data_IF_551394013444
#
_entry.id   IF_551394013444
#
_cell.length_a   1.000
_cell.length_b   1.000
_cell.length_c   1.000
_cell.angle_alpha   90.00
_cell.angle_beta   90.00
_cell.angle_gamma   90.00
#
_symmetry.space_group_name_H-M   'P 1'
#
loop_
_entity.id
_entity.type
_entity.pdbx_description
1 polymer ?
#
# COMPACT_ATOMS: atom_id res chain seq x y z
N UNK A 1 -14.23 -5.34 5.60
CA UNK A 1 -14.67 -4.11 4.42
C UNK A 1 -15.82 -3.41 4.74
N UNK A 2 -16.62 -2.35 4.68
CA UNK A 2 -17.55 -2.25 5.37
C UNK A 2 -18.24 -1.50 4.14
N UNK A 3 -17.53 -1.09 3.25
CA UNK A 3 -18.67 -0.71 1.94
C UNK A 3 -19.46 -1.20 0.81
N UNK A 4 -19.18 -2.60 1.16
CA UNK A 4 -20.64 -3.66 0.09
C UNK A 4 -19.53 -3.52 -1.34
N UNK A 5 -20.90 -3.28 -2.20
CA UNK A 5 -20.45 -3.22 -3.74
C UNK A 5 -20.04 -1.96 -4.29
N UNK A 6 -19.97 -1.27 -3.06
CA UNK A 6 -18.59 0.19 -3.39
C UNK A 6 -17.11 0.35 -3.55
N UNK A 7 -16.94 -1.22 -2.75
CA UNK A 7 -15.72 -1.40 -2.48
C UNK A 7 -14.82 -1.03 -3.33
N UNK A 8 -15.02 -2.33 -4.33
CA UNK A 8 -13.92 -2.13 -5.69
C UNK A 8 -13.91 -0.55 -6.11
N UNK A 9 -15.19 0.21 -6.83
CA UNK A 9 -14.99 1.70 -7.23
C UNK A 9 -14.20 2.60 -5.91
N UNK A 10 -14.52 2.53 -4.83
CA UNK A 10 -13.34 3.35 -3.76
C UNK A 10 -11.99 2.75 -4.38
N UNK A 11 -11.35 1.70 -4.32
CA UNK A 11 -10.74 1.39 -3.87
C UNK A 11 -9.73 1.63 -5.72
N UNK A 12 -10.39 1.76 -6.54
CA UNK A 12 -9.71 2.22 -7.93
C UNK A 12 -9.65 3.53 -7.84
N UNK A 13 -10.70 4.47 -6.87
CA UNK A 13 -10.39 6.09 -7.13
C UNK A 13 -9.57 6.54 -5.82
N UNK A 14 -9.07 5.54 -5.17
CA UNK A 14 -8.03 5.60 -3.79
C UNK A 14 -6.67 5.52 -5.35
N UNK A 15 -6.56 4.65 -5.51
CA UNK A 15 -5.40 4.85 -6.60
C UNK A 15 -5.32 5.10 -7.62
N UNK A 16 -6.02 6.29 -7.74
CA UNK A 16 -6.13 7.40 -9.18
C UNK A 16 -5.64 8.43 -8.12
N UNK A 17 -6.23 8.70 -6.96
CA UNK A 17 -6.11 9.97 -6.11
C UNK A 17 -4.24 9.20 -5.49
N UNK A 18 -3.82 8.11 -5.56
CA UNK A 18 -2.54 7.94 -5.04
C UNK A 18 -1.43 8.55 -6.28
N UNK A 19 -2.25 8.31 -7.77
CA UNK A 19 -0.93 9.05 -8.50
C UNK A 19 -0.55 9.86 -8.77
N UNK A 20 -1.45 11.12 -8.34
CA UNK A 20 -1.56 12.14 -8.13
C UNK A 20 -1.06 12.68 -7.10
N UNK A 21 -0.45 12.04 -6.18
CA UNK A 21 0.15 12.76 -4.77
C UNK A 21 1.79 12.65 -5.21
N UNK A 22 2.13 12.11 -6.34
CA UNK A 22 3.19 11.49 -6.49
C UNK A 22 4.05 10.91 -5.59
N UNK A 23 4.10 9.99 -5.18
CA UNK A 23 4.81 9.09 -4.49
C UNK A 23 5.40 8.19 -5.23
N UNK A 24 6.07 7.86 -4.46
CA UNK A 24 7.28 7.04 -5.31
C UNK A 24 6.89 5.16 -5.53
N UNK A 25 6.38 5.36 -4.36
CA UNK A 25 6.13 3.74 -3.98
C UNK A 25 4.70 3.47 -3.17
N UNK A 26 3.92 2.21 -3.74
CA UNK A 26 2.87 1.85 -3.19
C UNK A 26 3.00 0.56 -3.25
N UNK A 27 2.53 0.30 -1.64
CA UNK A 27 2.16 -0.89 -1.36
C UNK A 27 0.86 -1.12 -0.69
N UNK A 28 -0.10 -1.83 -1.42
CA UNK A 28 -1.57 -2.37 -1.03
C UNK A 28 -1.54 -3.71 -0.60
N UNK A 29 -2.42 -3.76 0.60
CA UNK A 29 -2.47 -5.18 0.82
C UNK A 29 -4.09 -5.34 1.14
N UNK A 30 -4.47 -6.77 0.78
CA UNK A 30 -5.60 -7.34 0.46
C UNK A 30 -6.65 -7.12 -0.22
N UNK A 31 -7.70 -7.93 -0.10
CA UNK A 31 -8.52 -8.41 -1.16
C UNK A 31 -8.95 -7.43 -2.29
N UNK A 32 -8.56 -5.70 -2.33
CA UNK A 32 -8.99 -5.02 -3.15
C UNK A 32 -7.66 -4.35 -3.44
N UNK A 33 -6.36 -5.01 -2.76
CA UNK A 33 -5.45 -4.29 -3.59
C UNK A 33 -5.25 -4.38 -4.82
N UNK A 34 -5.12 -5.40 -5.20
CA UNK A 34 -4.87 -4.95 -7.33
C UNK A 34 -5.59 -4.15 -7.95
N UNK A 35 -6.49 -4.03 -6.93
CA UNK A 35 -7.71 -2.95 -7.94
C UNK A 35 -6.96 -1.58 -7.76
N UNK A 36 -6.09 -1.07 -6.74
CA UNK A 36 -6.07 0.09 -6.10
C UNK A 36 -4.45 0.26 -6.78
N UNK A 37 -3.81 -1.10 -6.62
CA UNK A 37 -2.31 -0.92 -7.95
C UNK A 37 -2.77 -0.62 -9.14
N UNK A 38 -3.15 -1.24 -9.58
CA UNK A 38 -3.76 -0.80 -11.10
C UNK A 38 -3.79 -0.35 -11.84
N UNK A 39 -5.23 0.86 -10.67
CA UNK A 39 -5.66 1.69 -11.29
C UNK A 39 -4.08 3.27 -10.89
N UNK A 40 -3.83 2.87 -9.96
CA UNK A 40 -2.72 4.09 -9.72
C UNK A 40 -1.54 3.77 -10.53
N UNK A 41 -0.78 2.74 -11.03
CA UNK A 41 -0.42 2.68 -12.47
C UNK A 41 -0.60 3.11 -13.61
N UNK A 42 -2.32 2.90 -13.84
CA UNK A 42 -3.04 3.35 -14.95
C UNK A 42 -3.11 5.08 -15.38
N UNK A 43 -2.57 5.62 -13.99
CA UNK A 43 -3.03 7.17 -13.91
C UNK A 43 -1.82 7.74 -13.68
N UNK A 44 -1.08 7.10 -13.35
CA UNK A 44 0.25 7.39 -13.36
C UNK A 44 1.34 7.47 -14.25
N UNK A 45 1.68 8.95 -14.62
CA UNK A 45 2.55 9.84 -15.18
C UNK A 45 4.14 9.51 -15.03
N UNK A 46 4.12 8.54 -14.51
CA UNK A 46 6.07 8.94 -14.13
C UNK A 46 5.98 7.15 -13.50
N UNK A 47 7.22 7.00 -13.09
CA UNK A 47 7.48 5.84 -12.78
C UNK A 47 7.34 5.32 -11.12
N UNK A 48 5.87 4.88 -11.16
CA UNK A 48 5.45 4.48 -9.42
C UNK A 48 5.68 3.26 -9.47
N UNK A 49 6.80 2.83 -8.33
CA UNK A 49 6.47 1.57 -8.32
C UNK A 49 5.60 1.04 -6.98
N UNK A 50 4.77 0.09 -7.28
CA UNK A 50 3.56 -0.44 -6.69
C UNK A 50 3.68 -2.05 -6.70
N UNK A 51 3.13 -2.63 -5.74
CA UNK A 51 2.95 -3.82 -5.54
C UNK A 51 1.95 -4.38 -4.31
N UNK A 52 1.20 -5.10 -4.78
CA UNK A 52 -0.11 -6.05 -4.04
C UNK A 52 0.30 -7.34 -3.10
N UNK A 53 -0.28 -7.58 -1.81
CA UNK A 53 -0.11 -8.33 -1.14
C UNK A 53 -1.07 -8.56 -0.58
N UNK A 54 -1.67 -10.04 -0.69
CA UNK A 54 -2.83 -10.69 0.18
C UNK A 54 -2.94 -10.67 1.78
N UNK A 55 -2.01 -10.18 2.80
CA UNK A 55 -2.15 -9.84 3.71
C UNK A 55 -1.20 -9.34 4.27
N UNK A 56 -1.37 -8.62 5.37
CA UNK A 56 -0.06 -7.98 5.98
C UNK A 56 1.39 -8.65 6.33
N UNK A 57 1.43 -10.11 6.90
CA UNK A 57 2.64 -10.93 7.05
C UNK A 57 3.09 -10.75 5.45
N UNK A 58 2.63 -11.06 4.51
CA UNK A 58 3.20 -10.85 2.92
C UNK A 58 3.93 -10.09 2.81
N UNK A 59 3.09 -8.77 2.83
CA UNK A 59 3.86 -7.36 3.51
C UNK A 59 5.32 -7.44 3.70
N UNK A 60 4.76 -7.43 5.05
CA UNK A 60 6.14 -7.23 6.15
C UNK A 60 7.39 -8.45 5.80
N UNK A 61 7.32 -9.55 4.95
CA UNK A 61 8.24 -10.18 4.71
C UNK A 61 9.04 -9.70 3.51
N UNK A 62 7.86 -8.86 2.31
CA UNK A 62 9.21 -8.18 1.51
C UNK A 62 9.22 -6.85 1.56
N UNK A 63 9.05 -6.12 2.79
CA UNK A 63 9.57 -4.80 2.81
C UNK A 63 10.53 -4.35 2.72
N UNK A 64 11.89 -4.82 3.24
CA UNK A 64 13.02 -4.50 2.88
C UNK A 64 13.88 -4.31 1.32
N UNK A 65 12.74 -4.91 0.08
CA UNK A 65 13.18 -5.19 -1.01
C UNK A 65 12.56 -3.76 -1.30
N UNK A 66 11.57 -3.15 -0.74
CA UNK A 66 10.79 -1.95 -0.98
C UNK A 66 11.64 -0.65 -0.36
N UNK A 67 11.66 -0.51 0.57
CA UNK A 67 11.54 0.41 1.94
C UNK A 67 13.29 0.63 2.03
N UNK A 68 14.02 1.93 2.17
CA UNK A 68 15.36 1.98 2.45
C UNK A 68 15.15 3.29 3.80
N UNK A 69 16.22 3.34 4.22
CA UNK A 69 16.47 4.07 5.93
C UNK A 69 15.84 5.30 5.97
N UNK A 70 15.99 5.88 4.23
CA UNK A 70 15.67 7.58 4.09
C UNK A 70 13.89 7.71 3.62
N UNK A 71 12.94 6.55 3.86
CA UNK A 71 11.97 6.87 2.59
C UNK A 71 11.50 7.84 4.02
N UNK A 72 10.52 8.22 3.25
CA UNK A 72 9.52 8.59 3.92
C UNK A 72 7.90 7.86 4.15
N UNK A 73 7.37 7.55 5.37
CA UNK A 73 6.41 5.76 4.73
C UNK A 73 5.20 6.27 5.56
N UNK A 74 3.93 6.44 4.92
CA UNK A 74 2.69 6.36 5.52
C UNK A 74 2.24 4.79 5.28
N UNK A 75 1.63 4.85 7.10
CA UNK A 75 1.26 3.36 6.94
C UNK A 75 -0.46 3.87 7.22
N UNK A 76 -1.19 3.02 6.35
CA UNK A 76 -2.64 3.22 6.62
C UNK A 76 -3.85 2.36 6.28
N UNK A 77 -4.25 1.96 7.18
CA UNK A 77 -5.39 0.80 6.82
C UNK A 77 -6.42 0.64 8.01
N UNK A 78 -7.67 0.13 7.85
CA UNK A 78 -8.56 -0.56 8.83
C UNK A 78 -7.97 -1.53 9.61
N UNK A 79 -8.47 -1.60 11.09
CA UNK A 79 -8.10 -2.60 11.68
C UNK A 79 -8.05 -4.12 12.08
N UNK A 80 -9.20 -4.51 10.66
CA UNK A 80 -9.02 -5.93 10.17
C UNK A 80 -8.08 -5.65 9.09
N UNK A 81 -7.29 -5.30 8.37
CA UNK A 81 -6.22 -5.32 7.91
C UNK A 81 -4.66 -5.70 8.35
N UNK A 82 -4.64 -4.95 9.73
CA UNK A 82 -3.81 -5.42 10.93
C UNK A 82 -2.20 -5.04 10.35
N UNK A 83 -2.58 -3.74 9.77
CA UNK A 83 -1.29 -3.07 9.16
C UNK A 83 -0.34 -2.33 10.32
N UNK A 84 -0.78 -2.56 11.74
CA UNK A 84 0.18 -1.61 12.72
C UNK A 84 1.24 -2.92 12.89
N UNK A 85 1.14 -4.23 12.09
CA UNK A 85 2.49 -5.41 12.06
C UNK A 85 3.62 -4.66 11.41
N UNK A 86 3.42 -3.87 10.26
CA UNK A 86 3.62 -2.95 9.19
C UNK A 86 4.82 -2.47 9.87
N UNK A 87 3.90 -1.52 10.90
CA UNK A 87 4.77 -0.31 11.70
C UNK A 87 5.68 -1.00 12.49
N UNK A 88 5.50 -2.38 13.24
CA UNK A 88 6.40 -3.19 14.32
C UNK A 88 7.42 -3.48 13.43
N UNK A 89 7.49 -4.04 12.23
CA UNK A 89 8.35 -4.31 11.49
C UNK A 89 9.16 -3.39 11.09
N UNK A 90 8.69 -2.52 10.18
CA UNK A 90 9.84 -1.21 9.99
C UNK A 90 10.57 -0.60 11.14
N UNK A 91 10.00 -0.67 11.94
CA UNK A 91 10.80 0.00 13.37
C UNK A 91 12.02 -1.21 13.97
N UNK A 92 11.77 -2.66 13.52
CA UNK A 92 12.67 -3.39 13.84
C UNK A 92 13.59 -3.23 12.99
N UNK A 93 13.36 -3.04 11.57
CA UNK A 93 14.55 -2.81 10.62
C UNK A 93 15.02 -1.37 10.97
N UNK A 94 14.65 -0.78 10.36
CA UNK A 94 15.19 0.70 10.18
C UNK A 94 15.33 1.68 11.74
N UNK A 95 14.52 1.32 12.84
CA UNK A 95 14.60 2.56 14.33
C UNK A 95 16.05 2.29 15.03
N UNK A 96 16.70 2.20 14.56
CA UNK A 96 17.89 2.30 15.47
C UNK A 96 18.48 3.76 15.27
#
# INVERSE_FOLDING_TARGET
AELGAQSEKLHAELGLLIAKTKVQLLLAVGKFAKVTVDAARKYADYDLQAECFDNAAAACNNLQKFVKDSDIILVKGSRAARLEKAVEKLSEIFGK
#
